data_IF_308077602676
#
_entry.id   IF_308077602676
#
_cell.length_a   1.000
_cell.length_b   1.000
_cell.length_c   1.000
_cell.angle_alpha   90.00
_cell.angle_beta   90.00
_cell.angle_gamma   90.00
#
_symmetry.space_group_name_H-M   'P 1'
#
loop_
_entity.id
_entity.type
_entity.pdbx_description
1 polymer ?
#
# COMPACT_ATOMS: atom_id res chain seq x y z
N UNK A 1 18.92 10.96 16.36
CA UNK A 1 18.43 10.32 15.23
C UNK A 1 16.83 11.05 15.22
N UNK A 2 16.73 11.73 14.37
CA UNK A 2 15.43 12.43 14.40
C UNK A 2 14.02 11.62 13.83
N UNK A 3 12.78 11.21 14.27
CA UNK A 3 11.64 9.80 14.50
C UNK A 3 10.85 11.16 13.54
N UNK A 4 10.59 9.79 12.68
CA UNK A 4 9.29 10.28 11.57
C UNK A 4 7.87 10.79 12.75
N UNK A 5 7.28 12.01 12.80
CA UNK A 5 6.06 12.30 13.26
C UNK A 5 5.31 13.13 12.44
N UNK A 6 3.78 12.29 12.51
CA UNK A 6 2.68 12.86 12.02
C UNK A 6 2.61 14.56 11.74
N UNK A 7 2.16 15.13 10.67
CA UNK A 7 2.14 17.05 10.70
C UNK A 7 0.70 16.97 11.20
N UNK A 8 -0.48 15.99 10.94
CA UNK A 8 -1.72 16.02 10.79
C UNK A 8 -2.07 15.70 12.18
N UNK A 9 -3.67 15.05 12.27
CA UNK A 9 -4.59 14.35 13.54
C UNK A 9 -4.78 13.01 13.13
N UNK A 10 -4.64 12.69 11.97
CA UNK A 10 -5.24 11.63 10.91
C UNK A 10 -4.21 10.26 11.61
N UNK A 11 -5.41 9.21 11.87
CA UNK A 11 -4.95 7.72 12.01
C UNK A 11 -3.84 7.53 11.11
N UNK A 12 -3.95 7.47 9.47
CA UNK A 12 -3.22 7.34 8.47
C UNK A 12 -1.79 7.87 8.56
N UNK A 13 -1.86 9.18 8.85
CA UNK A 13 -0.57 9.69 9.23
C UNK A 13 0.45 9.08 10.38
N UNK A 14 -0.33 8.81 11.12
CA UNK A 14 -0.03 8.01 12.23
C UNK A 14 0.79 6.71 11.86
N UNK A 15 -0.33 5.76 11.50
CA UNK A 15 0.44 4.78 10.76
C UNK A 15 1.74 5.06 10.34
N UNK A 16 1.63 5.48 8.70
CA UNK A 16 2.57 5.44 8.24
C UNK A 16 3.87 6.51 8.72
N UNK A 17 3.50 7.12 9.61
CA UNK A 17 5.12 7.18 10.62
C UNK A 17 5.74 5.68 11.30
N UNK A 18 4.98 5.18 12.34
CA UNK A 18 4.97 4.03 12.94
C UNK A 18 5.80 3.43 11.96
N UNK A 19 5.31 2.89 10.51
CA UNK A 19 5.70 2.36 9.67
C UNK A 19 7.33 2.70 9.04
N UNK A 20 7.41 3.76 8.96
CA UNK A 20 8.67 4.37 8.59
C UNK A 20 9.78 4.81 9.88
N UNK A 21 9.57 4.59 11.36
CA UNK A 21 9.88 4.67 12.21
C UNK A 21 10.77 3.18 12.37
N UNK A 22 9.52 2.19 12.39
CA UNK A 22 10.14 0.71 12.85
C UNK A 22 11.00 0.73 11.51
N UNK A 23 10.70 0.48 10.38
CA UNK A 23 11.70 0.49 9.10
C UNK A 23 13.32 1.24 9.63
N UNK A 24 13.11 2.43 10.01
CA UNK A 24 14.21 2.88 10.61
C UNK A 24 15.25 2.62 11.39
N UNK A 25 14.28 2.22 12.31
CA UNK A 25 14.97 1.36 13.51
C UNK A 25 15.63 -0.12 13.48
N UNK A 26 15.28 -0.41 12.12
CA UNK A 26 15.72 -2.47 11.49
C UNK A 26 16.85 -1.87 10.31
N UNK A 27 17.19 -0.80 10.28
CA UNK A 27 17.71 -0.53 8.81
C UNK A 27 17.90 0.70 8.21
N UNK A 28 19.79 0.60 8.63
CA UNK A 28 20.27 1.99 8.36
C UNK A 28 20.10 2.28 7.09
N UNK A 29 20.51 1.74 5.58
CA UNK A 29 20.27 1.82 4.46
C UNK A 29 19.27 1.36 3.98
N UNK A 30 18.80 1.56 2.56
CA UNK A 30 17.58 1.03 2.12
C UNK A 30 17.75 -0.48 1.31
N UNK A 31 17.11 -1.89 2.22
CA UNK A 31 17.63 -3.49 1.87
C UNK A 31 17.42 -3.60 1.12
N UNK A 32 17.73 -4.70 0.61
CA UNK A 32 17.26 -5.36 -1.16
C UNK A 32 15.56 -5.21 -1.12
N UNK A 33 15.06 -5.78 -2.09
CA UNK A 33 13.39 -5.54 -2.29
C UNK A 33 12.99 -6.73 -1.59
N UNK A 34 13.67 -8.13 -1.45
CA UNK A 34 12.96 -9.33 -0.80
C UNK A 34 13.01 -8.81 0.66
N UNK A 35 14.01 -8.05 1.27
CA UNK A 35 14.19 -8.19 2.73
C UNK A 35 12.98 -6.89 3.27
N UNK A 36 13.42 -5.96 2.40
CA UNK A 36 12.46 -4.63 2.20
C UNK A 36 10.98 -5.11 2.19
N UNK A 37 10.58 -6.27 1.53
CA UNK A 37 9.07 -6.84 1.48
C UNK A 37 9.09 -7.75 2.67
N UNK A 38 9.65 -8.53 2.95
CA UNK A 38 9.04 -9.18 4.29
C UNK A 38 9.19 -8.00 5.47
N UNK A 39 9.85 -6.82 5.61
CA UNK A 39 9.46 -6.12 6.81
C UNK A 39 8.63 -5.55 7.16
N UNK A 40 7.99 -5.02 5.86
CA UNK A 40 6.59 -4.68 5.11
C UNK A 40 5.54 -5.06 5.48
N UNK A 41 5.48 -6.77 4.75
CA UNK A 41 4.50 -7.56 5.71
C UNK A 41 4.20 -7.93 6.86
N UNK A 42 5.67 -8.04 7.45
CA UNK A 42 5.91 -8.10 8.91
C UNK A 42 5.33 -7.41 9.52
N UNK A 43 5.50 -5.85 9.59
CA UNK A 43 5.43 -5.28 9.94
C UNK A 43 3.35 -4.55 9.64
N UNK A 44 2.85 -4.68 8.93
CA UNK A 44 1.67 -4.69 8.51
C UNK A 44 0.43 -5.97 9.26
N UNK A 45 1.47 -6.97 9.27
CA UNK A 45 0.77 -8.21 10.02
C UNK A 45 0.84 -7.92 11.62
N UNK A 46 1.98 -7.16 12.49
CA UNK A 46 1.80 -6.86 13.73
C UNK A 46 0.78 -5.89 13.79
N UNK A 47 0.82 -4.80 13.13
CA UNK A 47 -0.28 -3.69 13.05
C UNK A 47 -1.77 -4.29 13.03
N UNK A 48 -2.11 -5.01 12.23
CA UNK A 48 -3.89 -5.75 11.84
C UNK A 48 -4.04 -6.52 13.21
N UNK A 49 -3.12 -7.41 13.97
CA UNK A 49 -3.01 -8.39 14.85
C UNK A 49 -2.91 -7.78 16.49
N UNK A 50 -2.31 -6.58 16.49
CA UNK A 50 -2.54 -5.55 17.48
C UNK A 50 -4.12 -5.06 17.57
N UNK A 51 -4.68 -4.68 16.44
CA UNK A 51 -6.05 -4.16 16.11
C UNK A 51 -6.90 -5.52 16.78
N UNK A 52 -6.64 -6.18 16.46
CA UNK A 52 -7.52 -7.48 16.78
C UNK A 52 -7.61 -7.80 18.62
N UNK A 53 -6.72 -7.31 19.05
CA UNK A 53 -6.56 -7.70 20.36
C UNK A 53 -6.75 -6.83 21.47
N UNK A 54 -6.39 -5.56 20.81
CA UNK A 54 -7.01 -4.00 21.15
C UNK A 54 -7.74 -3.32 21.33
N UNK A 55 -7.82 -3.07 20.21
CA UNK A 55 -8.96 -2.58 19.64
C UNK A 55 -10.26 -3.09 18.94
N UNK A 56 -10.51 -4.71 19.11
CA UNK A 56 -11.58 -4.92 18.40
C UNK A 56 -11.82 -5.55 16.75
N UNK A 57 -10.80 -5.34 16.31
CA UNK A 57 -10.33 -5.92 15.02
C UNK A 57 -11.28 -5.51 13.94
N UNK A 58 -11.24 -4.11 13.81
CA UNK A 58 -12.26 -3.52 12.99
C UNK A 58 -11.47 -2.33 11.92
N UNK A 59 -10.33 -2.80 11.91
CA UNK A 59 -9.24 -1.94 11.10
C UNK A 59 -9.06 -2.05 9.96
N UNK A 60 -9.28 -1.57 8.94
CA UNK A 60 -9.08 -1.53 7.34
C UNK A 60 -7.79 -0.61 7.25
N UNK A 61 -6.87 -0.98 6.49
CA UNK A 61 -5.94 -0.91 6.19
C UNK A 61 -4.93 -1.59 4.94
N UNK A 62 -5.59 -0.41 4.13
CA UNK A 62 -5.29 -0.23 2.55
C UNK A 62 -4.37 1.05 2.20
N UNK A 63 -3.24 0.47 1.79
CA UNK A 63 -2.44 1.46 1.09
C UNK A 63 -1.58 1.30 0.32
N UNK A 64 -1.28 2.62 -0.56
CA UNK A 64 0.16 2.24 -1.53
C UNK A 64 1.27 3.41 -1.24
N UNK A 65 2.39 2.41 -1.02
CA UNK A 65 3.44 3.22 -0.38
C UNK A 65 4.86 2.96 -1.41
N UNK A 66 5.33 4.25 -1.96
CA UNK A 66 6.28 4.29 -3.10
C UNK A 66 7.75 4.56 -2.10
N UNK A 67 8.61 3.99 -3.01
CA UNK A 67 9.52 3.50 -2.39
C UNK A 67 11.03 3.72 -3.79
N UNK A 68 11.36 4.96 -3.72
CA UNK A 68 12.08 5.36 -4.81
C UNK A 68 11.36 5.76 -6.32
N UNK A 69 11.54 5.64 -7.42
CA UNK A 69 11.09 5.98 -8.53
C UNK A 69 10.25 4.59 -9.12
N UNK A 70 10.94 3.68 -8.59
CA UNK A 70 10.32 2.21 -9.76
C UNK A 70 9.21 1.53 -9.05
N UNK A 71 9.28 1.84 -8.00
CA UNK A 71 8.75 0.48 -6.41
C UNK A 71 7.74 1.50 -5.97
N UNK A 72 6.65 0.21 -5.74
CA UNK A 72 5.50 0.85 -5.48
C UNK A 72 4.67 -0.49 -4.98
N UNK A 73 4.75 -0.51 -3.34
CA UNK A 73 4.13 -1.02 -2.61
C UNK A 73 2.28 -1.43 -2.37
N UNK A 74 1.84 -2.43 -2.40
CA UNK A 74 0.17 -2.16 -2.12
C UNK A 74 0.09 -2.83 -0.93
N UNK A 75 -0.39 -3.10 -0.27
CA UNK A 75 -1.06 -3.08 0.91
C UNK A 75 -2.91 -3.25 1.22
N UNK A 76 -3.75 -4.37 1.71
CA UNK A 76 -4.97 -4.67 1.61
C UNK A 76 -4.98 -5.66 2.44
N UNK A 77 -6.16 -4.79 3.82
CA UNK A 77 -6.24 -6.02 4.72
C UNK A 77 -7.53 -5.41 5.17
N UNK A 78 -9.21 -5.99 5.08
CA UNK A 78 -9.01 -7.34 5.45
C UNK A 78 -10.24 -7.81 3.66
N UNK A 79 -10.10 -6.68 3.13
CA UNK A 79 -10.89 -6.71 1.81
C UNK A 79 -12.08 -6.50 2.16
N UNK A 80 -12.54 -7.15 3.13
CA UNK A 80 -14.30 -6.61 3.30
C UNK A 80 -14.67 -6.84 5.20
N UNK A 81 -15.02 -6.22 5.91
CA UNK A 81 -15.16 -6.69 7.09
C UNK A 81 -15.95 -7.55 7.34
N UNK A 82 -15.79 -8.13 8.47
CA UNK A 82 -16.68 -9.30 9.02
C UNK A 82 -17.96 -9.22 8.92
N UNK A 83 -18.64 -10.02 8.64
CA UNK A 83 -20.30 -9.74 8.12
C UNK A 83 -20.91 -8.92 6.86
N UNK A 84 -19.87 -8.23 6.35
CA UNK A 84 -20.45 -7.19 5.86
C UNK A 84 -20.28 -7.64 4.19
N UNK A 85 -21.36 -8.00 3.32
CA UNK A 85 -21.12 -7.32 1.72
C UNK A 85 -20.26 -6.62 0.95
N UNK A 86 -19.81 -5.33 1.67
CA UNK A 86 -19.34 -4.31 1.30
C UNK A 86 -17.57 -4.89 1.07
N UNK A 87 -17.32 -4.69 -0.19
CA UNK A 87 -15.73 -4.67 -0.56
C UNK A 87 -15.30 -3.35 -0.22
N UNK A 88 -14.01 -3.45 0.44
CA UNK A 88 -13.14 -2.37 0.94
C UNK A 88 -11.86 -2.65 0.37
N UNK A 89 -11.43 -3.65 -0.30
CA UNK A 89 -9.94 -4.18 -0.49
C UNK A 89 -9.73 -3.16 -1.65
N UNK A 90 -8.30 -3.30 -2.37
CA UNK A 90 -7.59 -3.00 -3.21
C UNK A 90 -7.81 -4.22 -4.35
N UNK A 91 -7.96 -3.72 -5.60
CA UNK A 91 -8.03 -4.11 -6.75
C UNK A 91 -7.08 -4.04 -7.71
N UNK A 92 -6.26 -4.41 -8.80
CA UNK A 92 -5.56 -4.68 -9.20
C UNK A 92 -5.82 -5.47 -10.76
N UNK A 93 -5.13 -4.39 -11.85
CA UNK A 93 -5.49 -5.43 -13.32
C UNK A 93 -4.16 -5.03 -13.99
N UNK A 94 -3.42 -6.63 -14.46
CA UNK A 94 -2.16 -6.39 -15.58
C UNK A 94 -2.94 -6.42 -16.66
N UNK A 95 -2.59 -5.57 -17.35
CA UNK A 95 -2.81 -5.51 -19.02
C UNK A 95 -1.67 -5.57 -19.29
N UNK A 96 -1.48 -6.72 -20.38
CA UNK A 96 -0.27 -6.63 -21.90
C UNK A 96 -0.73 -6.45 -22.82
N UNK A 97 0.61 -6.16 -23.68
CA UNK A 97 0.20 -6.14 -25.38
C UNK A 97 -0.75 -6.80 -26.20
N UNK A 98 -1.56 -6.67 -27.39
CA UNK A 98 -1.49 -4.91 -28.00
C UNK A 98 -2.67 -4.85 -26.99
N UNK A 99 -2.79 -3.90 -26.98
CA UNK A 99 -4.11 -2.80 -25.79
C UNK A 99 -4.96 -1.85 -26.76
N UNK A 100 -6.58 -2.03 -26.13
CA UNK A 100 -6.85 -1.28 -26.80
C UNK A 100 -7.14 0.12 -25.51
N UNK A 101 -8.21 1.05 -25.96
CA UNK A 101 -8.14 2.38 -25.22
C UNK A 101 -8.63 1.73 -23.85
N UNK A 102 -8.71 2.72 -22.84
CA UNK A 102 -9.70 2.29 -21.59
C UNK A 102 -9.56 3.15 -20.64
N UNK A 103 -10.81 3.67 -20.17
CA UNK A 103 -11.68 4.61 -19.56
C UNK A 103 -11.68 4.26 -17.90
N UNK A 104 -11.47 4.56 -17.14
CA UNK A 104 -12.50 4.84 -15.92
C UNK A 104 -13.55 5.13 -15.48
N UNK A 105 -14.19 4.47 -15.34
CA UNK A 105 -15.96 5.61 -15.54
C UNK A 105 -16.14 6.23 -14.18
N UNK A 106 -15.49 6.14 -13.07
CA UNK A 106 -15.56 6.93 -11.93
C UNK A 106 -14.75 8.44 -11.63
N UNK A 107 -14.05 8.20 -12.81
CA UNK A 107 -13.04 9.51 -13.22
C UNK A 107 -12.77 9.76 -14.07
N UNK A 108 -13.12 11.42 -14.14
CA UNK A 108 -12.61 11.92 -15.79
C UNK A 108 -10.97 11.86 -15.88
N UNK A 109 -10.55 10.74 -15.95
CA UNK A 109 -8.83 10.31 -16.23
C UNK A 109 -9.15 8.98 -17.62
N UNK A 110 -8.91 9.55 -18.47
CA UNK A 110 -8.55 8.60 -19.56
C UNK A 110 -7.06 8.53 -19.71
N UNK A 111 -6.82 7.52 -19.70
CA UNK A 111 -5.06 6.82 -20.25
C UNK A 111 -4.64 6.42 -21.51
N UNK A 112 -4.10 6.71 -22.26
CA UNK A 112 -4.54 5.91 -23.74
C UNK A 112 -2.86 4.98 -23.41
N UNK A 113 -2.62 3.96 -23.33
CA UNK A 113 -1.60 2.88 -23.23
C UNK A 113 -0.88 2.58 -24.41
N UNK A 114 -0.98 2.88 -25.80
CA UNK A 114 -0.20 3.32 -26.68
C UNK A 114 0.90 4.37 -26.69
N UNK A 115 0.43 5.47 -25.50
CA UNK A 115 1.50 6.48 -25.24
C UNK A 115 2.67 6.01 -24.03
N UNK A 116 2.59 4.69 -23.49
CA UNK A 116 3.24 4.62 -22.14
C UNK A 116 3.98 3.53 -22.28
N UNK A 117 3.23 2.15 -23.01
CA UNK A 117 3.83 1.39 -23.10
C UNK A 117 4.69 1.02 -24.75
N UNK A 118 5.86 0.59 -24.83
CA UNK A 118 6.79 0.06 -26.23
C UNK A 118 7.06 -1.34 -25.89
N UNK A 119 6.76 -1.81 -26.94
CA UNK A 119 6.40 -2.98 -27.68
C UNK A 119 7.74 -4.12 -26.55
N UNK A 120 9.31 -3.60 -26.16
CA UNK A 120 9.86 -3.77 -25.94
C UNK A 120 9.75 -3.93 -23.88
N UNK A 121 8.73 -3.64 -23.18
CA UNK A 121 8.32 -3.31 -21.97
C UNK A 121 7.86 -5.29 -21.40
#
# INVERSE_FOLDING_TARGET
IRDYNPIGATDSETMFCAILNALRARFDTLPTLPVLHAALSALCNEIVTRDKETMGGNTILNFLLGCGPHLQFAYSWPGAREGSEVWNGLHYLVREPPFGSAHLSDCDYSIDFSAVAKEDD
#
